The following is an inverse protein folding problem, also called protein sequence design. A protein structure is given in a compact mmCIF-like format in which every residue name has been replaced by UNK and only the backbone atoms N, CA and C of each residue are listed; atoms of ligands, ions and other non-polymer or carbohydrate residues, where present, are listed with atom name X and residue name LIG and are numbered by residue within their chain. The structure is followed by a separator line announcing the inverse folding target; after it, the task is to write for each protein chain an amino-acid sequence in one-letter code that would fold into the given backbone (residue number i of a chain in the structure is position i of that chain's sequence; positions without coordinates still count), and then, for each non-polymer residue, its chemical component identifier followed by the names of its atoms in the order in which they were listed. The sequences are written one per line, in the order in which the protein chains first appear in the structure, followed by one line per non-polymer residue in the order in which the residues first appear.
data_IF_194643947619
#
_entry.id   IF_194643947619
#
_cell.length_a   1.000
_cell.length_b   1.000
_cell.length_c   1.000
_cell.angle_alpha   90.00
_cell.angle_beta   90.00
_cell.angle_gamma   90.00
#
_symmetry.space_group_name_H-M   'P 1'
#
loop_
_entity.id
_entity.type
_entity.pdbx_description
1 polymer ?
#
# COMPACT_ATOMS: atom_id res chain seq x y z
N UNK A 1 10.18 -7.04 -6.10
CA UNK A 1 10.14 -6.75 -7.84
C UNK A 1 9.51 -5.84 -8.03
N UNK A 2 9.31 -5.55 -8.72
CA UNK A 2 8.29 -4.51 -9.76
C UNK A 2 6.94 -5.39 -10.15
N UNK A 3 5.94 -4.83 -9.76
CA UNK A 3 4.51 -5.41 -9.81
C UNK A 3 4.54 -6.60 -9.02
N UNK A 4 5.31 -6.85 -8.10
CA UNK A 4 4.98 -7.82 -6.93
C UNK A 4 4.93 -7.53 -5.49
N UNK A 5 3.82 -7.96 -5.17
CA UNK A 5 2.63 -8.04 -4.08
C UNK A 5 3.45 -8.76 -2.76
N UNK A 6 3.57 -8.11 -1.47
CA UNK A 6 3.36 -8.74 -0.02
C UNK A 6 2.47 -8.51 0.72
N UNK A 7 2.32 -9.08 1.70
CA UNK A 7 1.21 -8.68 3.24
C UNK A 7 1.90 -7.84 4.10
N UNK A 8 1.20 -7.02 4.96
CA UNK A 8 1.58 -6.52 6.05
C UNK A 8 1.65 -7.93 7.06
N UNK A 9 1.64 -8.82 7.22
CA UNK A 9 1.11 -9.90 7.95
C UNK A 9 2.34 -11.12 7.92
N UNK A 10 3.11 -11.20 6.33
CA UNK A 10 4.18 -11.76 5.82
C UNK A 10 4.83 -10.79 5.72
N UNK A 11 5.50 -10.06 5.93
CA UNK A 11 6.28 -8.83 6.60
C UNK A 11 6.90 -9.05 7.96
N UNK A 12 5.76 -8.87 8.46
CA UNK A 12 5.33 -9.12 10.12
C UNK A 12 6.49 -10.55 10.68
N UNK A 13 6.44 -11.67 9.88
CA UNK A 13 6.85 -12.76 10.38
C UNK A 13 7.74 -13.24 9.52
N UNK A 14 8.50 -12.60 8.65
CA UNK A 14 9.93 -12.38 8.56
C UNK A 14 10.67 -11.64 9.55
N UNK A 15 9.94 -10.63 9.83
CA UNK A 15 10.43 -9.63 10.92
C UNK A 15 10.93 -9.94 12.25
N UNK A 16 9.66 -10.79 12.61
CA UNK A 16 9.25 -11.05 14.17
C UNK A 16 8.70 -9.90 14.86
N UNK A 17 7.55 -9.32 13.91
CA UNK A 17 6.78 -8.05 14.48
C UNK A 17 5.33 -8.75 14.17
N UNK A 18 4.56 -7.63 14.54
CA UNK A 18 3.35 -8.21 14.24
C UNK A 18 3.00 -6.68 13.01
N UNK A 19 1.75 -7.63 12.18
CA UNK A 19 0.78 -6.94 10.72
C UNK A 19 0.72 -5.08 11.10
N UNK A 20 -0.30 -5.45 12.60
CA UNK A 20 -0.40 -3.62 12.86
C UNK A 20 1.32 -2.63 13.15
N UNK A 21 1.95 -3.07 13.19
CA UNK A 21 3.06 -2.45 13.67
C UNK A 21 3.83 -1.94 12.02
N UNK A 22 4.08 -2.99 11.53
CA UNK A 22 4.58 -2.96 10.15
C UNK A 22 3.47 -2.08 9.22
N UNK A 23 2.51 -2.03 9.44
CA UNK A 23 1.38 -1.07 8.71
C UNK A 23 1.53 0.40 9.09
N UNK A 24 1.66 0.20 10.29
CA UNK A 24 2.47 1.74 10.65
C UNK A 24 3.61 2.68 9.84
N UNK A 25 4.50 1.11 10.08
CA UNK A 25 5.91 1.69 9.39
C UNK A 25 5.73 2.13 8.14
N UNK A 26 4.98 1.31 7.21
CA UNK A 26 4.90 1.31 5.86
C UNK A 26 3.47 2.53 5.89
N UNK A 27 3.06 3.25 6.42
CA UNK A 27 2.33 4.27 6.52
C UNK A 27 2.99 5.59 6.59
N UNK A 28 4.06 5.69 7.29
CA UNK A 28 4.74 6.69 7.27
C UNK A 28 6.11 6.84 6.97
N UNK A 29 6.46 6.07 5.75
CA UNK A 29 7.29 6.00 4.93
C UNK A 29 7.83 7.97 4.55
N UNK A 30 8.97 7.88 5.06
CA UNK A 30 9.27 9.26 4.12
C UNK A 30 9.79 9.29 3.02
N UNK A 31 9.91 8.11 2.52
CA UNK A 31 10.32 8.01 0.92
C UNK A 31 9.69 6.95 -0.16
N UNK A 32 8.28 7.55 -0.18
CA UNK A 32 7.53 6.75 -0.59
C UNK A 32 7.91 6.43 -2.16
N UNK A 33 7.38 5.00 -3.08
CA UNK A 33 8.04 5.09 -4.21
C UNK A 33 9.68 4.18 -4.39
N UNK A 34 10.54 5.53 -4.04
CA UNK A 34 11.62 4.58 -3.42
C UNK A 34 11.75 3.44 -2.67
N UNK A 35 11.25 3.64 -1.22
CA UNK A 35 11.25 2.40 -0.72
C UNK A 35 9.60 2.16 -0.74
N UNK A 36 9.17 0.57 -1.54
CA UNK A 36 7.63 0.53 -2.21
C UNK A 36 6.81 -0.02 -1.58
N UNK A 37 6.46 1.17 -0.03
CA UNK A 37 5.39 0.56 0.95
C UNK A 37 4.17 0.73 -0.14
N UNK A 38 3.94 1.13 -1.04
CA UNK A 38 2.38 0.78 -2.15
C UNK A 38 2.32 -0.41 -2.13
N UNK A 39 3.50 -1.92 -2.12
CA UNK A 39 3.37 -2.52 -2.70
C UNK A 39 2.79 -3.82 -1.31
N UNK A 40 2.79 -3.03 -0.09
CA UNK A 40 2.15 -4.12 1.31
C UNK A 40 1.16 -3.67 0.67
N UNK A 41 0.05 -4.63 1.22
CA UNK A 41 -1.08 -4.92 1.38
C UNK A 41 -1.66 -5.42 2.67
N UNK A 42 -3.00 -5.12 2.98
CA UNK A 42 -3.37 -6.47 3.72
C UNK A 42 -4.01 -7.48 3.42
N UNK A 43 -4.17 -8.50 4.33
CA UNK A 43 -4.46 -10.01 3.93
C UNK A 43 -5.66 -9.80 3.07
N UNK A 44 -5.94 -10.27 1.95
CA UNK A 44 -7.28 -10.09 1.11
C UNK A 44 -7.03 -9.40 0.24
N UNK A 45 -6.03 -8.35 -0.15
CA UNK A 45 -5.58 -7.34 -0.81
C UNK A 45 -6.04 -6.04 -0.45
N UNK A 46 -6.91 -5.46 1.03
CA UNK A 46 -6.82 -4.45 1.31
C UNK A 46 -6.18 -3.30 1.54
N UNK A 47 -6.58 -2.19 0.91
CA UNK A 47 -5.74 -0.95 0.93
C UNK A 47 -4.98 -0.63 2.19
N UNK A 48 -4.00 -0.91 2.29
CA UNK A 48 -3.90 -0.40 3.85
C UNK A 48 -2.98 1.37 3.83
N UNK A 49 -2.81 2.02 4.87
CA UNK A 49 -2.59 3.85 4.92
C UNK A 49 -1.07 3.70 3.36
N UNK A 50 -1.05 5.02 2.71
CA UNK A 50 0.07 5.39 2.36
C UNK A 50 0.63 6.74 2.42
N UNK A 51 1.77 7.29 2.91
CA UNK A 51 2.51 8.34 3.03
C UNK A 51 2.20 9.52 2.00
N UNK A 52 2.10 8.95 0.80
CA UNK A 52 2.20 9.98 -0.40
C UNK A 52 1.20 10.87 -0.27
N UNK A 53 0.97 11.74 -1.12
CA UNK A 53 0.49 13.25 -1.31
C UNK A 53 -0.87 13.33 -1.30
N UNK A 54 -1.56 12.11 -2.21
CA UNK A 54 -3.03 11.68 -2.53
C UNK A 54 -3.23 10.41 -1.38
N UNK A 55 -2.41 9.99 -0.33
CA UNK A 55 -3.12 8.61 0.54
C UNK A 55 -2.71 7.55 -0.17
N UNK A 56 -4.40 7.17 -0.05
CA UNK A 56 -4.76 5.70 -0.96
C UNK A 56 -4.76 5.47 -2.30
N UNK A 57 -4.56 7.24 -2.73
CA UNK A 57 -5.23 7.30 -4.77
C UNK A 57 -4.09 6.70 -4.96
N UNK A 58 -2.97 7.43 -3.93
CA UNK A 58 -1.76 7.27 -4.37
C UNK A 58 -1.09 5.72 -4.92
N UNK A 59 -1.56 4.87 -3.42
CA UNK A 59 -1.08 3.72 -3.57
C UNK A 59 -2.04 3.05 -4.94
N UNK A 60 -3.25 3.24 -4.87
CA UNK A 60 -3.98 2.50 -5.95
C UNK A 60 -3.15 3.08 -7.22
N UNK A 61 -2.82 4.51 -7.58
CA UNK A 61 -2.09 4.77 -9.23
C UNK A 61 -0.80 3.80 -9.24
N UNK A 62 -0.08 3.75 -8.04
CA UNK A 62 1.15 3.03 -7.78
C UNK A 62 0.76 1.63 -8.87
N UNK A 63 -0.12 0.77 -8.04
CA UNK A 63 -0.07 -0.53 -7.87
C UNK A 63 -0.83 -0.76 -9.74
N UNK A 64 -2.28 -0.10 -9.99
CA UNK A 64 -2.55 0.08 -11.16
C UNK A 64 -0.88 0.08 -12.56
N UNK A 65 0.12 1.16 -12.39
CA UNK A 65 0.90 1.50 -13.02
C UNK A 65 1.72 0.20 -13.12
N UNK A 66 1.96 -0.86 -12.07
CA UNK A 66 2.79 -1.51 -11.49
C UNK A 66 2.27 -2.73 -12.23
N UNK A 67 1.02 -3.10 -12.86
CA UNK A 67 0.24 -4.21 -13.00
C UNK A 67 -0.49 -4.70 -11.99
N UNK A 68 -0.27 -4.71 -10.77
CA UNK A 68 0.07 -5.06 -9.34
C UNK A 68 -1.29 -4.86 -8.51
N UNK A 69 -2.71 -4.54 -9.49
CA UNK A 69 -4.10 -4.40 -9.14
C UNK A 69 -4.53 -5.72 -8.64
N UNK A 70 -5.19 -5.77 -6.98
CA UNK A 70 -6.01 -6.64 -6.70
C UNK A 70 -7.17 -6.88 -6.95
N UNK A 71 -7.32 -6.58 -8.96
CA UNK A 71 -8.76 -6.50 -9.17
C UNK A 71 -9.90 -5.82 -8.51
N UNK A 72 -9.69 -4.85 -8.48
CA UNK A 72 -10.77 -4.19 -6.93
C UNK A 72 -10.63 -2.84 -7.22
N UNK A 73 -9.68 -2.16 -8.07
CA UNK A 73 -9.46 -0.11 -7.83
C UNK A 73 -10.20 0.00 -9.05
N UNK A 74 -11.49 0.76 -8.39
CA UNK A 74 -12.07 1.46 -8.99
C UNK A 74 -11.17 3.14 -9.73
N UNK A 75 -10.77 2.26 -10.28
CA UNK A 75 -9.87 4.18 -10.95
C UNK A 75 -11.07 5.59 -11.27
N UNK A 76 -11.84 5.39 -10.62
CA UNK A 76 -12.38 6.93 -10.85
C UNK A 76 -10.95 7.83 -9.57
N UNK A 77 -10.61 8.59 -10.41
CA UNK A 77 -10.02 9.26 -9.37
C UNK A 77 -11.20 10.53 -9.01
N UNK A 78 -11.67 10.33 -7.55
CA UNK A 78 -12.86 11.01 -6.85
C UNK A 78 -12.87 10.31 -5.55
N UNK A 79 -12.95 11.03 -4.65
CA UNK A 79 -13.36 11.55 -3.35
C UNK A 79 -11.67 12.18 -2.40
N UNK A 80 -10.88 13.01 -2.95
CA UNK A 80 -9.93 13.38 -1.72
C UNK A 80 -10.51 14.43 -0.89
N UNK A 81 -11.99 14.55 -0.89
CA UNK A 81 -12.85 15.70 0.34
C UNK A 81 -13.85 15.11 1.04
N UNK A 82 -13.09 13.77 2.00
CA UNK A 82 -14.73 13.99 2.79
C UNK A 82 -14.06 14.49 3.99
N UNK A 83 -14.77 15.28 4.49
CA UNK A 83 -14.74 16.39 6.04
C UNK A 83 -14.82 15.46 7.01
#
# INVERSE_FOLDING_TARGET
PYGTLTTYGDLARELGSVARAVGQACGTNPVPIVVPCHRVLAQGGGIGGFSGFHGTGSKRFLLALEGADSGQLDLSIGDAHAR
#
